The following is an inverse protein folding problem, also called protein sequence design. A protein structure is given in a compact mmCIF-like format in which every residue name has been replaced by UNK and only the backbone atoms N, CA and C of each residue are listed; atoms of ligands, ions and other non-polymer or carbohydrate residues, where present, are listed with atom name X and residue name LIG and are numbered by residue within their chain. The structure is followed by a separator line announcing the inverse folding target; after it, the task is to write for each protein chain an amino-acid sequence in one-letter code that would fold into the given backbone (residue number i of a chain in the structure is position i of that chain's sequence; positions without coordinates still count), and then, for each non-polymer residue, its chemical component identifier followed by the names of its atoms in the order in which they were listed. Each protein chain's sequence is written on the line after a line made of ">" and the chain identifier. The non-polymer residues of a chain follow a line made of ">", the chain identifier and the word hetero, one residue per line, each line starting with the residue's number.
data_IF_360726397097
#
_entry.id   IF_360726397097
#
_cell.length_a   1.000
_cell.length_b   1.000
_cell.length_c   1.000
_cell.angle_alpha   90.00
_cell.angle_beta   90.00
_cell.angle_gamma   90.00
#
_symmetry.space_group_name_H-M   'P 1'
#
loop_
_entity.id
_entity.type
_entity.pdbx_description
1 polymer ?
#
# COMPACT_ATOMS: atom_id res chain seq x y z
N UNK A 1 18.14 -11.33 -13.67
CA UNK A 1 17.61 -10.23 -12.78
C UNK A 1 17.93 -11.10 -11.45
N UNK A 2 18.14 -10.10 -10.41
CA UNK A 2 18.20 -10.87 -9.16
C UNK A 2 16.99 -10.61 -8.32
N UNK A 3 16.01 -11.19 -8.36
CA UNK A 3 15.27 -10.73 -7.75
C UNK A 3 15.35 -9.89 -6.23
N UNK A 4 14.61 -8.82 -5.75
CA UNK A 4 14.80 -8.07 -4.97
C UNK A 4 14.38 -8.94 -3.93
N UNK A 5 15.15 -8.82 -3.12
CA UNK A 5 14.96 -9.25 -1.05
C UNK A 5 14.01 -8.12 -0.19
N UNK A 6 13.78 -8.38 0.62
CA UNK A 6 13.40 -7.44 1.72
C UNK A 6 14.32 -7.08 3.02
N UNK A 7 14.79 -5.86 2.67
CA UNK A 7 15.71 -5.62 3.52
C UNK A 7 15.14 -5.29 5.21
N UNK A 8 15.92 -4.91 6.18
CA UNK A 8 15.42 -4.57 7.37
C UNK A 8 15.08 -3.58 7.86
N UNK A 9 15.27 -2.35 7.00
CA UNK A 9 15.25 -1.32 7.10
C UNK A 9 13.57 -0.95 6.42
N UNK A 10 13.17 -1.93 5.79
CA UNK A 10 11.48 -1.84 4.77
C UNK A 10 10.89 -2.53 6.21
N UNK A 11 11.36 -3.32 6.87
CA UNK A 11 10.25 -3.90 8.11
C UNK A 11 10.40 -3.16 8.84
N UNK A 12 11.07 -2.12 9.32
CA UNK A 12 11.29 -1.34 10.69
C UNK A 12 9.20 -0.85 10.97
N UNK A 13 9.16 0.48 9.68
CA UNK A 13 7.22 0.62 10.04
C UNK A 13 6.68 -0.56 10.43
N UNK A 14 6.65 -1.77 9.85
CA UNK A 14 5.20 -2.63 10.04
C UNK A 14 5.81 -3.37 10.87
N UNK A 15 6.97 -3.47 11.36
CA UNK A 15 7.11 -4.29 13.03
C UNK A 15 6.55 -3.14 14.09
N UNK A 16 7.06 -1.82 13.56
CA UNK A 16 6.88 -1.09 14.86
C UNK A 16 5.24 -0.87 15.18
N UNK A 17 4.64 -0.96 13.82
CA UNK A 17 2.97 -1.19 13.54
C UNK A 17 2.08 -1.90 14.30
N UNK A 18 3.05 -3.68 14.92
CA UNK A 18 2.43 -4.43 15.50
C UNK A 18 2.94 -4.55 16.98
N UNK A 19 3.98 -4.35 17.11
CA UNK A 19 4.57 -3.59 18.41
C UNK A 19 3.87 -2.38 19.53
N UNK A 20 3.05 -1.09 18.75
CA UNK A 20 2.67 -0.87 19.23
C UNK A 20 1.37 -1.08 19.66
N UNK A 21 0.51 -2.25 18.59
CA UNK A 21 -1.14 -2.72 18.86
C UNK A 21 -0.46 -3.60 19.85
N UNK A 22 0.19 -4.48 19.82
CA UNK A 22 0.74 -5.66 20.71
C UNK A 22 1.99 -5.06 22.34
N UNK A 23 1.88 -4.61 23.15
CA UNK A 23 2.85 -4.14 23.84
C UNK A 23 3.47 -6.28 24.44
N UNK A 24 4.45 -5.97 24.81
CA UNK A 24 5.62 -6.82 24.85
C UNK A 24 5.25 -8.31 24.16
N UNK A 25 4.82 -7.50 22.53
CA UNK A 25 4.74 -8.93 21.45
C UNK A 25 6.38 -9.56 21.66
N UNK A 26 6.00 -10.98 21.70
CA UNK A 26 7.25 -12.01 21.28
C UNK A 26 7.75 -11.95 19.58
N UNK A 27 9.12 -11.53 19.46
CA UNK A 27 9.64 -12.19 18.29
C UNK A 27 9.00 -12.90 17.34
N UNK A 28 8.69 -13.88 17.84
CA UNK A 28 7.76 -15.20 16.98
C UNK A 28 6.49 -14.96 16.93
N UNK A 29 6.05 -14.30 17.35
CA UNK A 29 4.53 -13.86 17.61
C UNK A 29 4.53 -12.28 16.10
N UNK A 30 5.46 -11.49 16.77
CA UNK A 30 5.60 -10.33 15.33
C UNK A 30 5.82 -11.08 14.14
N UNK A 31 7.00 -11.92 14.35
CA UNK A 31 7.21 -12.65 12.81
C UNK A 31 5.94 -13.19 11.88
N UNK A 32 4.63 -14.03 12.39
CA UNK A 32 3.61 -14.64 12.12
C UNK A 32 2.70 -13.01 11.62
N UNK A 33 2.64 -12.48 12.32
CA UNK A 33 2.04 -11.17 11.94
C UNK A 33 1.85 -10.34 10.53
N UNK A 34 3.57 -10.05 10.74
CA UNK A 34 4.32 -9.69 9.19
C UNK A 34 4.24 -10.16 8.47
N UNK A 35 4.27 -11.99 8.17
CA UNK A 35 4.27 -12.90 7.49
C UNK A 35 2.65 -12.89 6.90
N UNK A 36 1.71 -13.22 7.71
CA UNK A 36 0.28 -12.81 7.34
C UNK A 36 -0.44 -11.87 6.81
N UNK A 37 0.37 -10.21 6.72
CA UNK A 37 0.23 -9.23 6.55
C UNK A 37 0.56 -9.36 5.02
N UNK A 38 2.25 -9.48 5.32
CA UNK A 38 2.38 -9.41 4.20
C UNK A 38 2.96 -10.00 2.64
N UNK A 39 2.49 -11.07 3.09
CA UNK A 39 2.49 -12.52 2.32
C UNK A 39 3.52 -12.47 1.38
N UNK A 40 4.49 -12.70 1.92
CA UNK A 40 5.81 -12.58 0.84
C UNK A 40 5.71 -13.54 -0.21
N UNK A 41 6.20 -12.98 -1.19
CA UNK A 41 6.24 -13.98 -2.43
C UNK A 41 7.99 -13.92 -2.91
N UNK A 42 7.78 -14.54 -3.82
CA UNK A 42 8.87 -15.06 -4.53
C UNK A 42 10.42 -15.25 -3.83
N UNK A 43 11.58 -15.10 -3.72
CA UNK A 43 12.58 -14.90 -3.33
C UNK A 43 12.55 -14.82 -1.55
N UNK A 44 11.69 -14.44 -1.24
CA UNK A 44 11.41 -14.04 0.37
C UNK A 44 10.63 -15.17 0.71
N UNK A 45 9.86 -15.80 0.08
CA UNK A 45 8.52 -17.03 0.28
C UNK A 45 9.59 -18.28 0.35
N UNK A 46 10.72 -18.34 -0.03
CA UNK A 46 11.90 -19.28 -0.10
C UNK A 46 11.75 -19.75 0.99
N UNK A 47 12.72 -21.42 1.21
CA UNK A 47 13.12 -21.73 2.49
C UNK A 47 14.56 -21.14 2.53
N UNK A 48 15.43 -20.50 3.45
CA UNK A 48 16.32 -20.17 3.58
C UNK A 48 17.26 -21.40 3.87
N UNK A 49 18.01 -21.19 2.79
CA UNK A 49 19.66 -23.12 2.86
C UNK A 49 19.81 -23.14 3.96
N UNK A 50 19.57 -24.21 4.25
CA UNK A 50 20.13 -25.01 5.80
C UNK A 50 19.13 -24.75 6.98
N UNK A 51 18.02 -24.15 7.16
CA UNK A 51 17.39 -23.53 8.00
C UNK A 51 15.95 -24.12 7.36
N UNK A 52 15.02 -24.04 8.41
CA UNK A 52 13.30 -24.51 8.37
C UNK A 52 12.55 -22.84 7.85
N UNK A 53 13.10 -21.64 8.35
CA UNK A 53 12.73 -20.58 7.91
C UNK A 53 12.58 -20.41 6.51
N UNK A 54 11.85 -19.45 6.28
CA UNK A 54 11.56 -18.85 4.62
C UNK A 54 13.22 -17.52 4.80
N UNK A 55 13.11 -17.13 3.77
CA UNK A 55 14.57 -15.96 3.84
C UNK A 55 13.68 -14.43 4.44
N UNK A 56 12.23 -14.35 4.08
CA UNK A 56 11.40 -13.15 5.08
C UNK A 56 11.66 -13.59 6.76
N UNK A 57 11.50 -14.35 7.26
CA UNK A 57 11.62 -14.95 8.35
C UNK A 57 12.76 -14.52 9.04
N UNK A 58 13.74 -15.03 8.31
CA UNK A 58 15.31 -15.24 8.40
C UNK A 58 15.78 -13.49 8.60
N UNK A 59 14.66 -12.33 7.47
CA UNK A 59 14.82 -11.26 7.59
C UNK A 59 14.66 -10.17 9.15
N UNK A 60 13.00 -11.16 9.58
CA UNK A 60 12.45 -10.66 10.57
C UNK A 60 13.27 -10.53 12.29
N UNK A 61 14.15 -11.93 12.18
CA UNK A 61 14.78 -12.55 12.88
C UNK A 61 15.90 -11.36 13.05
N UNK A 62 16.52 -10.77 12.06
CA UNK A 62 17.43 -10.07 12.23
C UNK A 62 17.33 -8.67 12.71
N UNK A 63 16.38 -8.81 12.66
CA UNK A 63 15.82 -7.14 13.38
C UNK A 63 16.34 -7.18 14.75
N UNK A 64 16.63 -8.75 15.47
CA UNK A 64 16.54 -8.27 16.44
C UNK A 64 17.95 -8.92 16.84
N UNK A 65 19.14 -9.80 16.01
CA UNK A 65 20.01 -10.14 16.03
C UNK A 65 21.10 -8.90 15.80
N UNK A 66 20.83 -7.77 14.54
CA UNK A 66 21.82 -6.81 14.31
C UNK A 66 21.26 -5.52 15.50
N UNK A 67 19.94 -5.98 16.10
CA UNK A 67 19.26 -4.88 17.02
C UNK A 67 18.59 -3.61 16.26
N UNK A 68 18.11 -3.69 15.03
CA UNK A 68 18.11 -2.25 14.20
C UNK A 68 17.35 -1.88 14.80
N UNK A 69 16.22 -2.13 15.32
CA UNK A 69 15.05 -0.96 16.02
C UNK A 69 15.50 -0.68 17.21
N UNK A 70 16.29 -1.21 17.97
CA UNK A 70 17.18 -0.77 18.79
C UNK A 70 17.96 0.62 18.59
N UNK A 71 19.11 0.21 17.63
CA UNK A 71 19.79 1.09 17.00
C UNK A 71 19.58 2.67 16.53
N UNK A 72 18.41 2.02 16.09
CA UNK A 72 17.27 4.04 15.82
C UNK A 72 16.54 4.25 16.63
N UNK A 73 16.69 3.66 17.94
CA UNK A 73 15.72 4.12 19.29
C UNK A 73 14.47 4.30 18.89
N UNK A 74 14.02 3.14 18.17
CA UNK A 74 12.34 2.65 18.44
C UNK A 74 12.32 1.73 19.16
N UNK A 75 12.51 0.64 19.59
CA UNK A 75 12.40 -0.54 20.29
C UNK A 75 13.57 -1.05 21.23
N UNK A 76 12.96 -1.09 22.59
CA UNK A 76 13.64 -2.26 23.17
C UNK A 76 12.91 -3.45 22.80
N UNK A 77 14.18 -4.36 23.52
CA UNK A 77 14.27 -5.76 23.00
C UNK A 77 14.55 -6.21 24.55
N UNK A 78 13.77 -7.09 25.25
CA UNK A 78 14.20 -7.89 26.60
C UNK A 78 13.93 -9.19 26.15
N UNK A 79 15.29 -10.29 26.39
CA UNK A 79 15.09 -11.73 25.85
C UNK A 79 14.20 -12.16 27.26
N UNK A 80 13.57 -13.18 26.75
CA UNK A 80 12.51 -14.25 27.92
C UNK A 80 12.70 -15.76 27.68
N UNK A 81 13.63 -16.25 28.27
CA UNK A 81 13.50 -17.43 27.79
C UNK A 81 14.24 -17.74 26.53
N UNK A 82 13.09 -19.03 26.32
CA UNK A 82 13.57 -18.87 24.44
C UNK A 82 13.39 -17.83 23.64
N UNK A 83 12.75 -17.06 23.95
CA UNK A 83 12.13 -16.00 23.05
C UNK A 83 12.23 -14.62 23.51
N UNK A 84 12.44 -13.52 23.14
CA UNK A 84 12.28 -12.01 23.63
C UNK A 84 11.00 -11.40 23.39
N UNK A 85 10.66 -10.24 23.79
CA UNK A 85 9.75 -9.31 23.57
C UNK A 85 10.25 -7.82 23.06
N UNK A 86 9.13 -7.15 22.38
CA UNK A 86 9.22 -6.01 21.96
C UNK A 86 8.67 -4.88 22.74
N UNK A 87 9.46 -3.76 22.76
CA UNK A 87 8.53 -2.41 23.53
C UNK A 87 8.85 -1.23 22.68
N UNK A 88 7.94 -0.66 22.38
CA UNK A 88 8.07 0.47 21.51
C UNK A 88 8.25 1.88 22.66
N UNK A 89 9.54 2.59 22.00
CA UNK A 89 9.54 3.83 22.76
C UNK A 89 8.80 4.88 22.47
N UNK A 90 9.18 5.88 23.00
CA UNK A 90 9.19 7.24 22.82
C UNK A 90 9.21 7.85 21.26
N UNK A 91 10.36 7.72 20.78
CA UNK A 91 11.20 7.77 19.45
C UNK A 91 10.33 7.17 17.98
N UNK A 92 10.21 5.93 18.64
CA UNK A 92 9.22 5.10 18.03
C UNK A 92 7.67 4.81 17.76
N UNK A 93 7.10 5.77 18.93
CA UNK A 93 5.29 5.63 18.72
C UNK A 93 5.99 7.25 17.81
N UNK A 94 6.65 8.47 17.96
CA UNK A 94 6.48 9.62 17.05
C UNK A 94 7.09 9.07 15.48
N UNK A 95 7.60 8.25 15.22
CA UNK A 95 7.77 7.83 13.76
C UNK A 95 6.72 6.92 13.12
N UNK A 96 6.35 6.06 14.17
CA UNK A 96 4.87 5.27 13.74
C UNK A 96 4.05 6.49 13.51
N UNK A 97 3.60 7.04 14.61
CA UNK A 97 2.89 8.16 14.06
C UNK A 97 2.99 8.96 12.94
N UNK A 98 3.83 9.38 12.83
CA UNK A 98 4.08 10.52 11.38
C UNK A 98 3.72 9.49 10.07
N UNK A 99 4.15 8.42 10.16
CA UNK A 99 3.40 7.25 9.21
C UNK A 99 2.71 6.66 8.96
N UNK A 100 1.59 6.55 10.05
CA UNK A 100 0.48 5.41 10.46
C UNK A 100 -0.37 5.74 8.77
N UNK A 101 -0.67 6.71 8.79
CA UNK A 101 -1.96 7.05 7.63
C UNK A 101 -1.80 6.10 6.40
N UNK A 102 -0.41 6.26 5.53
CA UNK A 102 0.45 5.82 4.63
C UNK A 102 0.63 4.16 5.05
N UNK A 103 0.74 3.83 6.12
CA UNK A 103 0.66 2.55 6.77
C UNK A 103 -0.33 2.24 6.82
N UNK A 104 -1.60 2.38 7.10
CA UNK A 104 -3.11 1.93 7.05
C UNK A 104 -2.92 2.23 6.23
N UNK A 105 -3.16 3.21 5.22
CA UNK A 105 -3.19 2.89 3.73
C UNK A 105 -2.68 1.49 3.04
N UNK A 106 -1.43 1.22 3.22
CA UNK A 106 -0.89 0.16 2.40
C UNK A 106 -1.63 -1.19 2.98
N UNK A 107 -1.84 -1.20 4.42
CA UNK A 107 -2.27 -2.25 4.70
C UNK A 107 -3.90 -2.86 4.54
N UNK A 108 -4.81 -1.67 4.38
CA UNK A 108 -6.21 -1.72 4.05
C UNK A 108 -6.54 -1.86 3.02
N UNK A 109 -5.27 -1.61 1.73
CA UNK A 109 -5.49 -1.40 0.10
C UNK A 109 -5.14 -3.22 -0.27
N UNK A 110 -5.51 -3.79 -1.67
CA UNK A 110 -5.51 -4.87 -1.85
C UNK A 110 -3.74 -4.91 -2.66
N UNK A 111 -2.44 -4.48 -1.95
CA UNK A 111 -1.62 -4.03 -2.87
C UNK A 111 -0.84 -5.81 -2.88
N UNK A 112 -0.21 -5.74 -3.94
CA UNK A 112 0.76 -7.05 -3.71
C UNK A 112 2.12 -6.87 -2.91
N UNK A 113 2.42 -8.21 -2.94
CA UNK A 113 3.90 -7.44 -1.89
C UNK A 113 5.15 -6.81 -2.00
N UNK A 114 5.28 -6.69 -3.87
CA UNK A 114 6.32 -5.81 -4.55
C UNK A 114 6.05 -4.57 -4.40
N UNK A 115 4.79 -4.31 -4.53
CA UNK A 115 4.36 -2.66 -4.42
C UNK A 115 4.27 -2.66 -2.98
N UNK A 116 3.81 -2.94 -1.69
CA UNK A 116 4.27 -2.97 -0.17
C UNK A 116 5.50 -2.75 -0.05
N UNK A 117 6.51 -3.61 -0.48
CA UNK A 117 7.84 -3.27 -0.15
C UNK A 117 8.67 -1.91 -0.80
N UNK A 118 8.11 -1.45 -1.97
CA UNK A 118 8.33 -0.44 -2.98
C UNK A 118 8.41 0.95 -2.32
N UNK A 119 7.20 0.55 -1.33
CA UNK A 119 6.83 1.86 -0.30
C UNK A 119 7.03 1.91 0.48
N UNK A 120 7.03 0.43 1.23
CA UNK A 120 8.49 0.74 2.64
C UNK A 120 9.67 1.41 2.78
N UNK A 121 10.06 1.49 1.38
CA UNK A 121 11.61 1.93 1.30
C UNK A 121 11.33 3.23 1.13
N UNK A 122 10.44 4.13 0.39
CA UNK A 122 10.14 5.41 0.65
C UNK A 122 9.84 5.87 2.01
N UNK A 123 9.12 4.76 2.64
CA UNK A 123 8.78 5.37 4.11
C UNK A 123 9.70 5.62 5.05
N UNK A 124 10.53 4.80 4.86
CA UNK A 124 11.47 4.42 5.72
C UNK A 124 12.58 5.65 5.98
N UNK A 125 12.91 6.07 4.40
CA UNK A 125 14.02 7.46 4.42
C UNK A 125 13.76 8.74 5.49
N UNK A 126 15.00 8.54 5.95
CA UNK A 126 15.19 9.53 7.11
C UNK A 126 15.33 11.26 5.69
N UNK A 127 15.27 12.66 6.75
CA UNK A 127 16.28 13.91 6.15
C UNK A 127 16.03 14.08 4.74
N UNK A 128 16.98 14.66 4.44
CA UNK A 128 16.89 15.42 3.08
C UNK A 128 16.73 14.51 1.72
N UNK A 129 16.80 12.98 1.94
CA UNK A 129 16.37 11.64 1.25
C UNK A 129 14.92 11.32 1.36
N UNK A 130 14.06 11.96 2.30
CA UNK A 130 12.87 11.70 2.30
C UNK A 130 11.96 12.62 0.68
N UNK A 131 12.16 11.55 -0.28
CA UNK A 131 10.89 12.15 -1.19
C UNK A 131 9.83 12.49 -0.93
N UNK A 132 9.25 13.69 -0.70
CA UNK A 132 7.92 14.16 0.10
C UNK A 132 6.82 12.94 -0.59
N UNK A 133 6.53 12.48 0.69
CA UNK A 133 5.49 11.11 0.53
C UNK A 133 4.28 12.70 0.41
N UNK A 134 3.17 12.83 -0.45
CA UNK A 134 2.56 13.91 -0.29
C UNK A 134 1.08 13.05 -0.18
N UNK A 135 0.78 12.71 0.84
CA UNK A 135 -0.81 12.71 1.49
C UNK A 135 -1.94 13.47 1.62
N UNK A 136 -2.75 12.99 0.50
CA UNK A 136 -3.71 13.91 0.24
C UNK A 136 -4.99 14.51 1.03
N UNK A 137 -4.65 15.31 1.53
CA UNK A 137 -5.92 15.96 2.80
C UNK A 137 -6.94 16.49 1.92
N UNK A 138 -8.52 16.20 2.08
CA UNK A 138 -9.79 16.32 1.59
C UNK A 138 -9.96 18.33 1.20
N UNK A 139 -9.61 19.06 2.07
CA UNK A 139 -9.52 20.19 1.82
C UNK A 139 -8.44 20.48 0.89
N UNK A 140 -7.79 20.43 0.52
CA UNK A 140 -6.58 20.60 -0.76
C UNK A 140 -6.82 21.32 -1.81
N UNK A 141 -8.11 20.44 -2.53
CA UNK A 141 -8.05 20.17 -4.02
C UNK A 141 -8.38 21.02 -5.07
N UNK A 142 -8.66 22.38 -4.10
CA UNK A 142 -9.57 23.84 -5.11
C UNK A 142 -8.95 24.80 -4.55
N UNK A 143 -8.36 25.61 -4.73
CA UNK A 143 -7.69 26.67 -4.79
C UNK A 143 -6.53 26.69 -6.35
N UNK A 144 -7.35 27.29 -7.63
CA UNK A 144 -6.33 27.42 -8.35
C UNK A 144 -5.67 28.84 -7.59
N UNK A 145 -4.10 28.36 -8.09
CA UNK A 145 -3.12 29.36 -7.82
C UNK A 145 -2.31 29.33 -6.84
N UNK A 146 -1.46 28.17 -7.49
CA UNK A 146 0.11 27.97 -6.45
C UNK A 146 0.29 28.08 -5.35
N UNK A 147 -0.05 27.75 -4.15
CA UNK A 147 1.08 27.88 -2.93
C UNK A 147 1.58 26.84 -2.39
N UNK A 148 2.69 26.88 -2.01
CA UNK A 148 3.35 25.85 -1.35
C UNK A 148 2.63 25.56 -0.29
N UNK A 149 2.06 23.95 -0.42
CA UNK A 149 2.18 23.05 0.86
C UNK A 149 3.06 22.78 1.68
N UNK A 150 3.03 22.95 2.80
CA UNK A 150 3.94 22.55 3.74
C UNK A 150 3.38 21.62 4.79
N UNK A 151 3.52 20.02 4.96
CA UNK A 151 2.80 19.17 5.36
C UNK A 151 1.57 18.88 4.84
N UNK A 152 1.46 17.75 3.75
CA UNK A 152 -0.13 17.00 3.59
C UNK A 152 0.40 15.95 3.26
N UNK A 153 -0.55 15.30 3.81
CA UNK A 153 -0.66 14.04 3.70
C UNK A 153 -1.99 14.05 2.74
N UNK A 154 -1.67 12.85 1.60
CA UNK A 154 -2.70 12.35 0.75
C UNK A 154 -2.94 10.96 1.09
N UNK A 155 -4.09 10.74 1.43
CA UNK A 155 -4.94 9.39 1.20
C UNK A 155 -5.35 8.66 0.06
N UNK A 156 -5.49 7.88 -0.71
CA UNK A 156 -6.03 7.80 -2.00
C UNK A 156 -7.57 7.80 -1.98
N UNK A 157 -8.20 7.34 -0.87
CA UNK A 157 -9.71 6.71 -0.61
C UNK A 157 -10.28 8.50 -0.68
N UNK A 158 -9.14 9.55 -0.93
CA UNK A 158 -9.93 10.90 -0.68
C UNK A 158 -11.50 10.88 -1.55
N UNK A 159 -11.90 11.04 -1.20
CA UNK A 159 -13.75 11.20 -1.51
C UNK A 159 -13.12 12.19 -2.70
N UNK A 160 -12.33 13.41 -2.76
CA UNK A 160 -12.34 14.25 -3.73
C UNK A 160 -11.30 13.57 -4.98
N UNK A 161 -10.25 12.84 -4.95
CA UNK A 161 -9.42 12.11 -5.74
C UNK A 161 -10.57 11.27 -7.03
N UNK A 162 -11.42 10.26 -6.22
CA UNK A 162 -12.80 9.85 -6.74
C UNK A 162 -13.61 10.82 -7.18
N UNK A 163 -14.04 11.46 -6.61
CA UNK A 163 -15.03 12.47 -7.45
C UNK A 163 -14.22 13.13 -8.43
N UNK A 164 -13.36 13.34 -8.60
CA UNK A 164 -11.95 13.80 -10.08
C UNK A 164 -12.03 12.87 -10.86
N UNK A 165 -11.40 11.14 -10.35
CA UNK A 165 -12.01 10.30 -11.49
C UNK A 165 -12.83 10.00 -11.95
N UNK A 166 -14.32 9.96 -11.26
CA UNK A 166 -15.30 9.82 -11.73
C UNK A 166 -16.28 10.81 -12.84
N UNK A 167 -15.71 12.31 -12.48
CA UNK A 167 -15.82 13.66 -13.36
C UNK A 167 -15.67 12.98 -14.37
N UNK A 168 -13.87 12.74 -14.30
CA UNK A 168 -13.10 12.49 -15.74
C UNK A 168 -13.70 11.53 -16.59
N UNK A 169 -13.68 10.22 -16.30
CA UNK A 169 -14.29 9.02 -17.00
C UNK A 169 -16.14 9.21 -17.07
N UNK A 170 -16.77 10.59 -16.37
CA UNK A 170 -18.41 10.49 -16.92
C UNK A 170 -18.42 11.14 -17.90
N UNK A 171 -19.48 10.49 -19.28
CA UNK A 171 -19.76 11.44 -20.49
C UNK A 171 -21.67 10.57 -20.13
N UNK A 172 -21.85 12.20 -20.44
CA UNK A 172 -23.01 12.62 -20.50
C UNK A 172 -24.18 11.62 -19.14
N UNK A 173 -23.13 11.37 -18.57
CA UNK A 173 -23.93 10.51 -16.44
C UNK A 173 -23.66 9.06 -16.89
N UNK A 174 -23.03 8.71 -17.93
CA UNK A 174 -22.19 7.25 -18.60
C UNK A 174 -21.04 7.16 -18.02
N UNK A 175 -21.02 6.02 -17.20
CA UNK A 175 -19.59 5.70 -16.80
C UNK A 175 -19.43 4.00 -17.21
N UNK A 176 -18.65 3.88 -17.97
CA UNK A 176 -18.55 2.41 -18.25
C UNK A 176 -17.03 1.66 -17.37
N UNK A 177 -17.47 0.35 -17.21
CA UNK A 177 -16.04 0.20 -17.07
C UNK A 177 -15.02 -0.67 -17.70
N UNK A 178 -13.72 -0.27 -17.17
CA UNK A 178 -12.53 -0.37 -18.16
C UNK A 178 -12.51 -1.36 -18.75
N UNK A 179 -12.99 -2.74 -17.72
CA UNK A 179 -12.53 -4.06 -18.25
C UNK A 179 -13.88 -4.62 -18.87
N UNK A 180 -15.23 -4.75 -18.69
CA UNK A 180 -16.07 -5.48 -19.01
C UNK A 180 -17.26 -4.79 -20.02
N UNK A 181 -16.98 -3.45 -19.70
CA UNK A 181 -18.05 -2.15 -20.33
C UNK A 181 -19.20 -2.04 -19.78
N UNK A 182 -19.37 -2.83 -18.60
CA UNK A 182 -20.86 -2.65 -17.59
C UNK A 182 -21.04 -0.93 -17.34
N UNK A 183 -22.33 -0.56 -17.61
CA UNK A 183 -22.75 0.82 -17.35
C UNK A 183 -23.53 0.83 -15.81
N UNK A 184 -24.04 0.79 -14.98
CA UNK A 184 -24.54 1.38 -13.83
C UNK A 184 -25.86 2.43 -14.51
N UNK A 185 -25.64 3.41 -15.20
CA UNK A 185 -26.58 4.31 -15.37
C UNK A 185 -28.07 3.41 -16.73
N UNK A 186 -26.67 2.96 -17.89
CA UNK A 186 -27.29 2.10 -18.75
C UNK A 186 -28.44 1.46 -18.10
N UNK A 187 -28.27 0.66 -16.89
CA UNK A 187 -28.75 -0.94 -16.12
C UNK A 187 -30.01 -0.08 -15.16
N UNK A 188 -29.65 0.79 -14.56
CA UNK A 188 -30.33 0.92 -13.32
C UNK A 188 -30.96 2.18 -13.37
N UNK A 189 -30.82 3.17 -14.21
CA UNK A 189 -31.14 4.44 -14.32
C UNK A 189 -31.00 5.17 -13.82
N UNK A 190 -31.53 6.37 -13.07
CA UNK A 190 -31.27 7.35 -12.11
C UNK A 190 -30.21 7.01 -10.72
N UNK A 191 -30.49 5.43 -10.25
CA UNK A 191 -30.30 4.67 -9.22
C UNK A 191 -28.37 4.57 -9.81
N UNK A 192 -28.07 4.39 -10.92
CA UNK A 192 -26.85 3.68 -11.38
C UNK A 192 -25.84 5.35 -11.37
N UNK A 193 -26.61 6.54 -11.54
CA UNK A 193 -26.25 7.32 -11.71
C UNK A 193 -24.56 7.69 -10.84
N UNK A 194 -23.47 7.69 -11.45
CA UNK A 194 -22.20 7.90 -11.04
C UNK A 194 -21.64 6.90 -9.95
N UNK A 195 -22.38 5.50 -10.33
CA UNK A 195 -21.86 4.35 -9.36
C UNK A 195 -20.62 3.63 -9.90
N UNK A 196 -19.49 3.42 -9.72
CA UNK A 196 -18.80 2.78 -10.13
C UNK A 196 -17.81 2.97 -8.77
N UNK A 197 -16.56 1.83 -8.91
CA UNK A 197 -15.51 1.56 -8.39
C UNK A 197 -14.00 2.41 -8.91
N UNK A 198 -13.24 2.78 -7.91
CA UNK A 198 -12.03 3.28 -8.80
C UNK A 198 -11.03 2.56 -8.26
N UNK A 199 -10.53 2.33 -9.23
CA UNK A 199 -9.30 1.08 -8.70
C UNK A 199 -8.01 1.25 -9.01
N UNK A 200 -6.73 1.67 -8.04
CA UNK A 200 -5.91 1.84 -8.49
C UNK A 200 -4.99 0.91 -8.74
N UNK A 201 -4.04 1.06 -10.09
CA UNK A 201 -3.05 0.43 -10.67
C UNK A 201 -1.72 0.52 -9.90
N UNK A 202 -1.54 1.51 -9.17
CA UNK A 202 0.24 1.63 -8.38
C UNK A 202 -0.49 2.67 -6.95
N UNK A 203 0.23 1.81 -5.92
CA UNK A 203 0.03 2.84 -4.99
C UNK A 203 0.92 4.28 -5.05
N UNK A 204 0.13 4.98 -4.59
CA UNK A 204 0.60 6.52 -4.81
C UNK A 204 2.21 7.14 -4.60
N UNK A 205 2.66 6.15 -3.67
CA UNK A 205 3.91 6.36 -2.86
C UNK A 205 5.28 5.97 -3.81
N UNK A 206 4.33 5.68 -5.31
CA UNK A 206 5.34 5.17 -6.55
C UNK A 206 6.03 6.38 -7.07
N UNK A 207 4.59 7.40 -6.92
CA UNK A 207 5.13 8.84 -7.86
C UNK A 207 6.18 9.46 -7.04
N UNK A 208 7.43 10.06 -8.64
CA UNK A 208 8.72 10.80 -8.02
C UNK A 208 8.56 11.99 -8.05
N UNK A 209 7.42 12.72 -8.51
CA UNK A 209 7.54 14.22 -8.99
C UNK A 209 6.81 15.10 -7.84
N UNK A 210 7.33 16.11 -7.61
CA UNK A 210 7.04 17.12 -6.88
C UNK A 210 6.37 17.89 -6.83
N UNK A 211 5.59 18.25 -8.30
CA UNK A 211 4.66 19.26 -8.39
C UNK A 211 3.43 18.74 -8.05
N UNK A 212 2.76 19.26 -7.36
CA UNK A 212 1.76 18.56 -6.90
C UNK A 212 0.41 18.80 -7.57
N UNK A 213 -0.03 19.63 -8.96
CA UNK A 213 -0.96 19.29 -10.25
C UNK A 213 -0.31 18.03 -11.41
N UNK A 214 1.24 17.87 -11.18
CA UNK A 214 1.61 16.57 -11.80
C UNK A 214 1.41 15.23 -10.66
N UNK A 215 1.57 15.49 -9.92
CA UNK A 215 0.66 14.21 -9.06
C UNK A 215 -0.31 13.87 -8.97
N UNK A 216 -0.92 15.23 -8.81
CA UNK A 216 -2.76 14.70 -9.18
C UNK A 216 -3.22 13.87 -10.40
N UNK A 217 -2.32 14.57 -11.46
CA UNK A 217 -2.30 13.69 -13.18
C UNK A 217 -1.68 12.80 -13.26
N UNK A 218 -0.84 11.95 -12.59
CA UNK A 218 -0.13 10.69 -12.51
C UNK A 218 -1.39 10.09 -11.65
N UNK A 219 -1.59 10.74 -10.95
CA UNK A 219 -2.49 9.71 -9.73
C UNK A 219 -3.89 9.06 -10.54
N UNK A 220 -4.74 10.27 -11.44
CA UNK A 220 -5.44 10.39 -12.27
C UNK A 220 -5.18 9.06 -13.37
N UNK A 221 -4.20 8.90 -13.65
CA UNK A 221 -3.34 8.35 -14.85
C UNK A 221 -3.29 7.07 -14.56
N UNK A 222 -3.48 6.41 -13.07
CA UNK A 222 -3.11 5.37 -12.31
C UNK A 222 -4.35 4.59 -11.85
N UNK A 223 -5.27 5.23 -12.33
CA UNK A 223 -6.21 4.97 -11.92
C UNK A 223 -7.68 3.99 -13.10
N UNK A 224 -8.42 3.59 -12.64
CA UNK A 224 -9.25 2.83 -13.39
C UNK A 224 -11.00 2.73 -13.14
N UNK A 225 -11.57 3.01 -14.11
CA UNK A 225 -13.26 3.19 -13.39
C UNK A 225 -13.62 1.25 -13.53
N UNK A 226 -14.03 0.93 -12.61
CA UNK A 226 -14.60 -0.94 -12.84
C UNK A 226 -15.49 -1.35 -11.91
N UNK A 227 -16.29 -1.82 -12.84
CA UNK A 227 -17.75 -2.23 -11.74
C UNK A 227 -17.07 -2.99 -10.35
N UNK A 228 -18.00 -3.22 -9.57
CA UNK A 228 -18.04 -4.21 -8.15
C UNK A 228 -17.34 -5.69 -8.74
N UNK A 229 -18.15 -5.79 -9.62
CA UNK A 229 -17.46 -7.45 -10.30
C UNK A 229 -16.26 -7.37 -11.07
N UNK A 230 -16.12 -6.97 -11.69
CA UNK A 230 -14.17 -7.09 -12.33
C UNK A 230 -13.49 -6.27 -11.14
N UNK A 231 -13.89 -5.63 -10.09
CA UNK A 231 -12.50 -4.98 -8.96
C UNK A 231 -12.44 -6.50 -8.14
N UNK A 232 -13.83 -6.93 -7.96
CA UNK A 232 -13.48 -8.15 -7.23
C UNK A 232 -12.77 -9.43 -7.29
N UNK A 233 -12.88 -9.45 -9.19
CA UNK A 233 -11.92 -10.63 -10.10
C UNK A 233 -10.68 -10.04 -10.00
N UNK A 234 -10.13 -8.64 -10.11
CA UNK A 234 -9.08 -8.28 -10.00
C UNK A 234 -8.37 -9.05 -8.65
N UNK A 235 -9.03 -8.19 -7.49
CA UNK A 235 -7.98 -8.74 -6.50
C UNK A 235 -8.85 -10.17 -5.79
N UNK A 236 -8.96 -11.36 -6.51
CA UNK A 236 -9.58 -12.33 -6.41
C UNK A 236 -8.35 -12.97 -5.48
N UNK A 237 -6.91 -12.99 -6.12
CA UNK A 237 -5.74 -13.55 -5.46
C UNK A 237 -5.26 -12.03 -4.67
N UNK A 238 -5.26 -12.36 -3.61
CA UNK A 238 -4.65 -11.27 -2.82
C UNK A 238 -2.86 -10.69 -3.03
N UNK A 239 -2.49 -12.27 -3.40
CA UNK A 239 -0.91 -11.82 -3.20
C UNK A 239 -0.65 -11.54 -4.97
N UNK A 240 -1.59 -11.89 -5.84
CA UNK A 240 -1.09 -11.79 -7.26
C UNK A 240 -2.39 -10.83 -7.99
N UNK A 241 -2.40 -9.33 -7.83
CA UNK A 241 -3.47 -9.05 -8.25
C UNK A 241 -3.54 -8.87 -9.70
N UNK A 242 -4.52 -9.18 -10.97
CA UNK A 242 -4.79 -9.26 -11.94
C UNK A 242 -4.61 -7.42 -12.20
N UNK A 243 -3.92 -7.24 -13.13
CA UNK A 243 -4.13 -6.03 -13.78
C UNK A 243 -5.18 -5.55 -14.66
N UNK A 244 -5.71 -4.80 -14.65
CA UNK A 244 -6.89 -4.00 -15.22
C UNK A 244 -6.68 -5.10 -16.85
N UNK A 245 -6.20 -4.64 -17.70
CA UNK A 245 -5.78 -5.17 -18.79
C UNK A 245 -5.71 -6.76 -19.10
N UNK A 246 -5.15 -7.89 -18.10
CA UNK A 246 -5.12 -8.83 -18.01
C UNK A 246 -6.96 -9.28 -18.32
N UNK A 247 -7.34 -8.86 -16.81
CA UNK A 247 -8.63 -9.02 -16.86
C UNK A 247 -9.37 -8.67 -17.84
N UNK A 248 -9.47 -7.78 -18.68
CA UNK A 248 -9.79 -7.29 -20.07
C UNK A 248 -10.26 -8.22 -20.94
N UNK A 249 -8.86 -9.15 -21.34
CA UNK A 249 -8.35 -9.93 -22.44
C UNK A 249 -9.15 -11.42 -22.09
N UNK A 250 -9.20 -11.30 -20.45
CA UNK A 250 -9.84 -12.72 -20.08
C UNK A 250 -11.53 -12.34 -20.50
N UNK A 251 -11.97 -11.77 -20.20
CA UNK A 251 -13.32 -11.24 -20.18
C UNK A 251 -13.54 -11.46 -22.11
N UNK A 252 -12.61 -10.28 -22.72
CA UNK A 252 -13.18 -10.72 -24.23
C UNK A 252 -12.97 -12.19 -24.99
N UNK A 253 -11.77 -12.63 -24.21
CA UNK A 253 -11.92 -13.81 -24.79
C UNK A 253 -13.16 -14.89 -24.93
N UNK A 254 -13.70 -15.08 -23.12
CA UNK A 254 -15.47 -15.91 -22.97
C UNK A 254 -16.17 -15.33 -23.26
N UNK A 255 -16.35 -14.32 -24.04
CA UNK A 255 -17.76 -13.56 -24.54
C UNK A 255 -17.26 -13.92 -26.20
N UNK A 256 -16.02 -14.57 -26.56
CA UNK A 256 -16.22 -15.51 -28.32
C UNK A 256 -16.35 -16.50 -28.08
N UNK A 257 -16.64 -17.17 -26.57
CA UNK A 257 -17.25 -18.73 -27.10
C UNK A 257 -18.75 -18.71 -26.71
#
# INVERSE_FOLDING_TARGET
>A
MTEKRVSETELVLPALYFIDKEPDITTSRLKLLLVDLLKPTGRDAEIAKGRADTYFEQKVRNLVSHRTLQRLGYAEYKRMGSDGVHSITKSGKDFLQTNIDALEYLFSGDFNYDDMQSSFVNLTKTGEQKQKILIYHENLVIEEGARRIKNVQVYERSRKLREVAINRCTKKDHIQCSVCSFDFYAVYGKRGRGYIEIHHQKPIFQYEDQDTGKFIEQALQNVAPVCANCHRMIHREKNAPMSVEELKQLVEQARTL
#
